data_IF_144770357964
#
_entry.id   IF_144770357964
#
_cell.length_a   1.000
_cell.length_b   1.000
_cell.length_c   1.000
_cell.angle_alpha   90.00
_cell.angle_beta   90.00
_cell.angle_gamma   90.00
#
_symmetry.space_group_name_H-M   'P 1'
#
loop_
_entity.id
_entity.type
_entity.pdbx_description
1 polymer ?
#
# COMPACT_ATOMS: atom_id res chain seq x y z
N UNK A 1 -15.94 -9.20 -3.98
CA UNK A 1 -16.38 -7.83 -5.55
C UNK A 1 -15.01 -8.43 -6.22
N UNK A 2 -15.36 -8.32 -7.57
CA UNK A 2 -13.95 -7.93 -7.96
C UNK A 2 -13.49 -6.33 -8.75
N UNK A 3 -11.99 -6.39 -8.87
CA UNK A 3 -11.55 -5.38 -9.33
C UNK A 3 -12.09 -4.60 -10.31
N UNK A 4 -12.31 -3.28 -10.55
CA UNK A 4 -12.60 -2.33 -11.60
C UNK A 4 -14.35 -2.79 -12.22
N UNK A 5 -14.78 -3.35 -11.09
CA UNK A 5 -16.14 -3.56 -11.70
C UNK A 5 -17.51 -3.16 -10.68
N UNK A 6 -18.37 -2.22 -11.03
CA UNK A 6 -19.72 -2.10 -9.86
C UNK A 6 -20.14 -2.77 -9.32
N UNK A 7 -20.32 -2.45 -7.96
CA UNK A 7 -20.92 -2.98 -6.88
C UNK A 7 -21.88 -1.99 -6.46
N UNK A 8 -23.07 -2.83 -5.93
CA UNK A 8 -23.98 -2.12 -5.11
C UNK A 8 -24.28 -2.80 -4.06
N UNK A 9 -24.08 -2.41 -2.50
CA UNK A 9 -24.93 -2.78 -1.30
C UNK A 9 -25.92 -2.46 -1.43
N UNK A 10 -26.70 -3.11 -0.54
CA UNK A 10 -28.29 -2.75 -0.30
C UNK A 10 -28.70 -2.52 1.18
N UNK A 11 -29.59 -1.79 1.72
CA UNK A 11 -30.01 -1.74 3.12
C UNK A 11 -31.33 -1.55 3.26
N UNK A 12 -32.25 -2.27 3.88
CA UNK A 12 -33.38 -2.20 3.53
C UNK A 12 -33.68 -1.79 5.65
N UNK A 13 -34.23 -1.00 6.02
CA UNK A 13 -34.49 -0.31 7.33
C UNK A 13 -36.32 0.27 6.66
N UNK A 14 -37.43 -0.67 7.85
CA UNK A 14 -38.28 -0.18 8.38
C UNK A 14 -38.78 0.75 9.40
N UNK A 15 -39.44 1.93 9.32
CA UNK A 15 -39.91 2.45 10.18
C UNK A 15 -40.91 3.49 9.80
N UNK A 16 -41.73 4.20 10.91
CA UNK A 16 -42.79 5.36 11.14
C UNK A 16 -42.36 6.55 12.58
N UNK A 17 -41.64 7.18 11.77
CA UNK A 17 -40.99 7.84 10.54
C UNK A 17 -40.10 6.89 9.91
N UNK A 18 -40.07 7.33 8.06
CA UNK A 18 -38.98 6.71 7.58
C UNK A 18 -37.40 6.88 8.29
N UNK A 19 -36.62 5.64 8.63
CA UNK A 19 -35.39 5.87 9.39
C UNK A 19 -34.48 6.74 8.31
N UNK A 20 -33.42 7.30 8.94
CA UNK A 20 -32.05 7.71 7.67
C UNK A 20 -31.23 6.63 8.36
N UNK A 21 -30.82 6.37 7.00
CA UNK A 21 -30.34 5.29 6.91
C UNK A 21 -28.42 5.79 6.89
N UNK A 22 -27.09 5.34 6.97
CA UNK A 22 -25.62 5.25 6.97
C UNK A 22 -24.99 4.15 6.62
N UNK A 23 -23.91 4.66 6.03
CA UNK A 23 -23.40 2.70 5.87
C UNK A 23 -21.96 3.32 6.35
N UNK A 24 -21.46 2.33 7.29
CA UNK A 24 -20.17 2.60 8.02
C UNK A 24 -19.24 1.45 7.47
N UNK A 25 -18.35 1.88 7.29
CA UNK A 25 -16.90 0.98 6.47
C UNK A 25 -16.04 1.10 7.71
N UNK A 26 -15.32 0.24 7.96
CA UNK A 26 -14.60 -0.32 8.40
C UNK A 26 -13.23 -1.36 7.77
N UNK A 27 -12.14 -0.80 8.14
CA UNK A 27 -11.01 -1.37 7.30
C UNK A 27 -10.05 -2.45 8.72
N UNK A 28 -9.33 -3.15 8.18
CA UNK A 28 -8.07 -3.96 9.55
C UNK A 28 -7.35 -3.04 9.71
N UNK A 29 -6.68 -1.72 9.40
CA UNK A 29 -6.61 -0.44 10.51
C UNK A 29 -7.11 0.09 11.51
N UNK A 30 -8.33 -0.45 11.73
CA UNK A 30 -9.03 -0.19 12.99
C UNK A 30 -10.16 1.47 13.27
N UNK A 31 -10.31 2.32 11.91
CA UNK A 31 -11.28 3.20 11.30
C UNK A 31 -12.39 2.72 11.17
N UNK A 32 -12.95 3.77 11.32
CA UNK A 32 -14.72 3.35 10.79
C UNK A 32 -15.19 4.60 10.55
N UNK A 33 -15.56 4.58 9.44
CA UNK A 33 -15.95 5.53 8.60
C UNK A 33 -17.67 5.66 7.62
N UNK A 34 -18.11 6.87 7.53
CA UNK A 34 -19.47 6.61 7.16
C UNK A 34 -19.14 7.28 5.57
N UNK A 35 -19.74 5.80 5.21
CA UNK A 35 -19.18 5.79 3.07
C UNK A 35 -20.17 6.34 2.82
N UNK A 36 -21.65 6.16 3.00
CA UNK A 36 -22.96 5.97 2.52
C UNK A 36 -23.78 6.97 2.90
N UNK A 37 -25.04 7.49 2.87
CA UNK A 37 -26.25 7.96 3.16
C UNK A 37 -27.75 7.96 3.09
N UNK A 38 -27.56 6.79 2.07
CA UNK A 38 -28.46 6.43 1.15
C UNK A 38 -28.31 4.69 1.16
N UNK A 39 -30.30 4.09 1.43
CA UNK A 39 -30.54 3.30 0.96
C UNK A 39 -29.36 1.89 0.64
N UNK A 40 -28.98 2.66 -0.70
CA UNK A 40 -28.02 1.54 -1.44
C UNK A 40 -26.74 2.43 -1.72
N UNK A 41 -25.34 1.83 -1.46
CA UNK A 41 -24.08 2.39 -1.60
C UNK A 41 -23.57 1.43 -2.75
N UNK A 42 -23.31 2.56 -3.56
CA UNK A 42 -22.80 2.31 -4.89
C UNK A 42 -21.42 2.56 -5.73
N UNK A 43 -20.65 1.52 -5.36
CA UNK A 43 -19.33 1.70 -5.69
C UNK A 43 -18.69 1.31 -7.47
N UNK A 44 -18.80 2.53 -7.77
CA UNK A 44 -18.51 2.13 -9.38
C UNK A 44 -18.03 1.43 -9.83
N UNK A 45 -16.68 2.12 -9.06
CA UNK A 45 -15.14 1.03 -9.19
C UNK A 45 -14.67 0.77 -8.13
N UNK A 46 -14.60 -0.67 -8.38
CA UNK A 46 -14.21 -1.64 -6.78
C UNK A 46 -12.66 -1.56 -6.94
N UNK A 47 -12.07 -1.38 -6.09
CA UNK A 47 -10.57 -1.43 -5.72
C UNK A 47 -10.20 -1.78 -4.41
N UNK A 48 -8.80 -2.18 -4.24
CA UNK A 48 -8.47 -2.75 -2.91
C UNK A 48 -9.28 -2.60 -1.68
N UNK A 49 -8.72 -0.85 -1.58
CA UNK A 49 -9.43 -0.01 -0.58
C UNK A 49 -10.96 -0.18 -0.31
N UNK A 50 -11.26 -0.71 -0.73
CA UNK A 50 -12.91 -0.81 -0.63
C UNK A 50 -13.08 -2.77 0.32
N UNK A 51 -11.88 -3.45 0.33
CA UNK A 51 -12.19 -4.20 1.10
C UNK A 51 -12.51 -4.04 2.22
N UNK A 52 -13.31 -4.78 3.41
CA UNK A 52 -13.53 -4.41 5.05
C UNK A 52 -14.79 -4.83 5.02
N UNK A 53 -15.40 -4.41 6.57
CA UNK A 53 -16.49 -4.60 6.91
C UNK A 53 -17.15 -3.71 6.81
N UNK A 54 -18.44 -3.74 6.08
CA UNK A 54 -19.27 -2.75 6.40
C UNK A 54 -20.73 -2.90 6.88
N UNK A 55 -21.64 -2.34 7.64
CA UNK A 55 -22.23 -2.13 8.36
C UNK A 55 -23.46 -1.08 8.06
N UNK A 56 -24.63 -1.54 7.53
CA UNK A 56 -25.79 -0.50 7.59
C UNK A 56 -26.37 0.01 9.47
N UNK A 57 -26.50 1.51 9.24
CA UNK A 57 -27.12 1.95 10.79
C UNK A 57 -28.39 2.65 10.10
N UNK A 58 -29.33 2.21 10.97
CA UNK A 58 -30.70 2.83 10.29
C UNK A 58 -31.01 3.75 12.18
N UNK A 59 -31.36 5.37 11.75
CA UNK A 59 -31.32 5.91 12.58
C UNK A 59 -33.30 6.19 12.52
N UNK A 60 -34.09 6.54 13.83
CA UNK A 60 -35.00 7.18 13.89
C UNK A 60 -35.09 7.67 14.84
N UNK A 61 -36.06 9.32 14.90
CA UNK A 61 -36.53 9.63 16.19
C UNK A 61 -38.07 9.57 16.50
N UNK A 62 -38.38 8.85 17.97
CA UNK A 62 -39.63 9.00 17.88
C UNK A 62 -39.70 9.42 19.79
N UNK A 63 -40.81 10.12 19.22
CA UNK A 63 -41.40 11.29 20.69
C UNK A 63 -39.91 12.04 21.19
N UNK A 64 -39.07 12.34 20.37
CA UNK A 64 -37.93 12.85 20.49
C UNK A 64 -36.71 12.03 21.04
N UNK A 65 -36.86 10.63 21.11
CA UNK A 65 -35.55 10.00 21.82
C UNK A 65 -35.27 9.33 20.34
N UNK A 66 -33.94 9.43 20.30
CA UNK A 66 -32.85 8.50 18.67
C UNK A 66 -33.44 7.19 19.40
N UNK A 67 -33.72 6.52 18.04
CA UNK A 67 -33.63 5.39 17.86
C UNK A 67 -32.36 4.49 16.98
N UNK A 68 -31.83 3.54 17.14
CA UNK A 68 -30.61 2.87 16.19
C UNK A 68 -30.81 1.50 16.28
N UNK A 69 -30.55 1.22 14.74
CA UNK A 69 -30.65 -0.49 14.53
C UNK A 69 -29.07 -0.52 13.84
N UNK A 70 -28.51 -1.94 13.64
CA UNK A 70 -27.98 -1.83 12.40
C UNK A 70 -27.57 -3.18 12.21
N UNK A 71 -27.51 -3.50 10.62
CA UNK A 71 -27.40 -5.12 10.61
C UNK A 71 -26.18 -5.91 10.82
N UNK A 72 -25.88 -7.05 10.31
CA UNK A 72 -24.98 -7.91 10.43
C UNK A 72 -23.56 -7.14 9.62
N UNK A 73 -22.55 -7.72 10.00
CA UNK A 73 -21.39 -7.23 9.28
C UNK A 73 -21.78 -7.76 7.83
N UNK A 74 -21.16 -6.89 7.06
CA UNK A 74 -21.11 -7.55 5.71
C UNK A 74 -19.42 -7.12 5.16
N UNK A 75 -18.84 -8.83 5.10
CA UNK A 75 -17.85 -8.80 4.69
C UNK A 75 -17.20 -8.36 3.31
N UNK A 76 -16.47 -7.58 2.82
CA UNK A 76 -16.35 -7.80 1.76
C UNK A 76 -14.66 -7.57 1.34
N UNK A 77 -14.34 -8.39 0.06
CA UNK A 77 -13.33 -9.38 -0.17
C UNK A 77 -13.08 -8.36 -1.77
N UNK A 78 -11.77 -8.00 -2.22
CA UNK A 78 -11.82 -7.76 -4.03
C UNK A 78 -10.95 -8.46 -3.88
N UNK A 79 -11.06 -9.07 -5.29
CA UNK A 79 -9.93 -10.03 -5.96
C UNK A 79 -9.81 -9.32 -7.31
N UNK A 80 -8.35 -9.37 -8.09
CA UNK A 80 -8.49 -9.18 -9.43
C UNK A 80 -6.44 -9.10 -9.68
N UNK A 81 -6.51 -8.78 -10.46
CA UNK A 81 -5.08 -8.29 -10.98
C UNK A 81 -4.46 -7.93 -9.52
N UNK A 82 -2.60 -7.47 -9.99
CA UNK A 82 -2.49 -6.89 -8.93
C UNK A 82 -2.19 -5.04 -9.26
N UNK A 83 -2.51 -4.44 -8.20
CA UNK A 83 -2.75 -2.74 -7.97
C UNK A 83 -0.55 -2.70 -7.28
N UNK A 84 0.20 -1.61 -8.48
CA UNK A 84 0.81 -0.96 -7.63
C UNK A 84 0.19 0.38 -7.16
N UNK A 85 0.79 0.57 -6.18
CA UNK A 85 0.46 1.96 -5.81
C UNK A 85 1.45 3.41 -6.24
N UNK A 86 1.10 4.26 -6.20
CA UNK A 86 2.00 5.60 -6.79
C UNK A 86 3.37 5.38 -5.76
N UNK A 87 4.53 5.68 -6.49
CA UNK A 87 5.59 5.82 -4.95
C UNK A 87 5.86 7.09 -5.85
N UNK A 88 6.08 8.37 -4.74
CA UNK A 88 7.25 9.62 -4.61
C UNK A 88 8.84 8.92 -4.93
N UNK A 89 9.46 9.72 -5.10
CA UNK A 89 11.29 9.56 -5.73
C UNK A 89 11.41 8.93 -4.47
N UNK A 90 12.70 8.26 -4.50
CA UNK A 90 13.08 7.80 -3.30
C UNK A 90 14.45 8.39 -3.61
N UNK A 91 15.55 8.82 -2.33
CA UNK A 91 16.51 9.51 -2.16
C UNK A 91 17.75 9.11 -0.89
N UNK A 92 18.55 9.12 -0.85
CA UNK A 92 19.74 8.93 -0.15
C UNK A 92 20.50 9.30 -0.10
N UNK A 93 21.66 9.35 0.79
CA UNK A 93 23.45 10.03 0.86
C UNK A 93 24.40 9.09 0.41
N UNK A 94 25.51 9.04 -0.20
CA UNK A 94 26.54 8.15 -0.51
C UNK A 94 26.64 7.96 0.89
N UNK A 95 26.87 6.31 1.05
CA UNK A 95 27.52 5.65 2.20
C UNK A 95 26.94 5.67 3.23
N UNK A 96 25.36 5.93 2.84
CA UNK A 96 24.21 5.27 3.47
C UNK A 96 23.42 4.00 3.61
N UNK A 97 22.29 3.33 3.75
CA UNK A 97 22.02 2.06 3.41
C UNK A 97 20.31 2.99 3.50
N UNK A 98 20.18 2.84 2.26
CA UNK A 98 18.51 2.95 1.56
C UNK A 98 17.63 2.06 1.05
N UNK A 99 16.22 2.80 1.09
CA UNK A 99 14.98 1.83 1.17
C UNK A 99 14.34 2.53 0.22
N UNK A 100 14.09 1.36 -0.46
CA UNK A 100 12.60 2.09 -1.42
C UNK A 100 11.71 1.06 -1.27
N UNK A 101 10.38 2.01 -0.82
CA UNK A 101 9.54 0.69 -0.60
C UNK A 101 8.30 1.57 -1.62
N UNK A 102 7.43 0.03 -2.04
CA UNK A 102 6.73 -0.01 -2.95
C UNK A 102 5.37 -0.71 -2.40
N UNK A 103 4.21 -0.13 -2.34
CA UNK A 103 2.97 -1.01 -1.58
C UNK A 103 2.29 -1.45 -2.83
N UNK A 104 1.95 -3.24 -2.84
CA UNK A 104 1.15 -3.85 -3.97
C UNK A 104 0.12 -4.06 -3.28
N UNK A 105 -1.11 -3.99 -3.63
CA UNK A 105 -2.41 -5.06 -3.58
C UNK A 105 -2.56 -6.06 -4.50
N UNK A 106 -3.03 -7.26 -3.95
CA UNK A 106 -2.73 -8.56 -5.26
C UNK A 106 -3.89 -9.19 -4.30
N UNK A 107 -4.86 -9.53 -4.81
CA UNK A 107 -5.45 -10.97 -4.63
C UNK A 107 -6.32 -11.91 -5.72
N UNK A 108 -5.35 -12.96 -5.89
CA UNK A 108 -4.75 -13.70 -4.97
C UNK A 108 -3.32 -13.24 -4.73
N UNK A 109 -2.88 -13.48 -3.66
CA UNK A 109 -1.45 -12.99 -3.57
C UNK A 109 -0.29 -13.06 -4.99
N UNK A 110 0.56 -12.25 -4.95
CA UNK A 110 1.34 -12.14 -6.34
C UNK A 110 2.25 -13.75 -5.85
N UNK A 111 2.56 -14.04 -7.57
CA UNK A 111 3.01 -15.29 -8.04
C UNK A 111 4.99 -14.94 -8.39
N UNK A 112 4.67 -13.87 -9.01
CA UNK A 112 6.00 -12.80 -8.83
C UNK A 112 6.02 -11.50 -8.71
N UNK A 113 7.10 -11.27 -7.93
CA UNK A 113 7.09 -9.67 -7.63
C UNK A 113 8.88 -9.72 -8.06
N UNK A 114 8.99 -8.32 -8.68
CA UNK A 114 10.42 -8.53 -9.35
C UNK A 114 10.78 -6.69 -9.10
N UNK A 115 12.13 -6.67 -9.07
CA UNK A 115 12.73 -5.49 -9.12
C UNK A 115 14.05 -5.17 -9.95
N UNK A 116 13.89 -4.64 -11.27
CA UNK A 116 14.56 -4.81 -12.13
C UNK A 116 15.35 -3.29 -12.44
N UNK A 117 16.42 -3.03 -12.55
CA UNK A 117 17.45 -2.20 -12.86
C UNK A 117 18.63 -2.11 -13.81
N UNK A 118 19.47 -1.21 -14.40
CA UNK A 118 20.82 -0.95 -14.98
C UNK A 118 20.39 -1.78 -16.49
N UNK A 119 21.28 -2.27 -16.40
CA UNK A 119 21.41 -3.01 -18.31
C UNK A 119 20.71 -4.66 -17.67
N UNK A 120 19.87 -4.70 -17.02
CA UNK A 120 18.46 -5.93 -16.82
C UNK A 120 19.08 -6.89 -15.71
N UNK A 121 19.30 -6.06 -14.63
CA UNK A 121 19.52 -6.83 -13.41
C UNK A 121 18.22 -6.91 -12.90
N UNK A 122 17.65 -7.95 -12.38
CA UNK A 122 16.49 -8.50 -11.64
C UNK A 122 16.74 -9.35 -10.21
N UNK A 123 16.01 -9.19 -9.96
CA UNK A 123 16.20 -9.41 -7.94
C UNK A 123 14.77 -9.75 -7.59
N UNK A 124 13.88 -10.67 -6.95
CA UNK A 124 13.24 -10.93 -6.40
C UNK A 124 13.44 -11.02 -4.76
N UNK A 125 12.41 -11.18 -4.12
CA UNK A 125 11.90 -11.14 -2.81
C UNK A 125 12.78 -12.55 -2.44
N UNK A 126 13.74 -12.23 -1.04
CA UNK A 126 14.60 -12.89 -0.46
C UNK A 126 16.33 -12.61 -1.55
N UNK A 127 16.12 -12.47 -2.34
CA UNK A 127 17.36 -12.24 -3.06
C UNK A 127 18.31 -10.99 -2.90
N UNK A 128 19.71 -11.45 -2.81
CA UNK A 128 20.46 -10.41 -2.78
C UNK A 128 21.81 -10.62 -3.71
N UNK A 129 22.03 -9.14 -4.11
CA UNK A 129 23.24 -9.00 -4.67
C UNK A 129 24.24 -8.34 -4.49
N UNK A 130 25.46 -8.76 -4.51
CA UNK A 130 27.04 -8.38 -3.93
C UNK A 130 27.08 -8.05 -2.65
N UNK A 131 26.17 -8.24 -1.75
CA UNK A 131 25.73 -7.82 -0.29
C UNK A 131 25.72 -6.41 -0.45
N UNK A 132 24.88 -5.89 -1.15
CA UNK A 132 24.38 -4.91 -1.13
C UNK A 132 22.86 -4.32 -1.78
N UNK A 133 22.33 -5.04 -2.88
CA UNK A 133 21.23 -4.94 -2.78
C UNK A 133 20.18 -6.36 -2.14
N UNK A 134 19.14 -5.87 -1.82
CA UNK A 134 18.51 -6.78 -0.97
C UNK A 134 17.01 -7.08 -1.42
N UNK A 135 16.05 -7.61 -1.75
CA UNK A 135 14.86 -7.25 -1.70
C UNK A 135 13.66 -8.15 -1.00
N UNK A 136 12.76 -7.54 -0.14
CA UNK A 136 11.45 -8.25 0.58
C UNK A 136 10.62 -7.96 0.14
N UNK A 137 9.64 -8.93 0.53
CA UNK A 137 8.19 -8.50 0.50
C UNK A 137 7.01 -9.09 1.36
N UNK A 138 6.45 -8.13 2.49
CA UNK A 138 6.53 -8.67 3.68
C UNK A 138 4.62 -8.02 3.44
N UNK A 139 3.66 -9.08 4.02
CA UNK A 139 2.57 -8.56 4.20
C UNK A 139 1.81 -7.43 5.22
N UNK A 140 1.43 -6.22 4.60
CA UNK A 140 0.60 -5.44 5.62
C UNK A 140 -0.46 -5.86 6.30
N UNK A 141 -0.03 -5.68 7.59
CA UNK A 141 -1.05 -6.12 8.84
C UNK A 141 -2.29 -5.67 9.09
N UNK A 142 -2.66 -4.55 8.71
CA UNK A 142 -3.63 -3.56 8.60
C UNK A 142 -4.37 -3.05 6.90
N UNK A 143 -4.00 -3.58 6.45
CA UNK A 143 -4.54 -3.89 4.90
C UNK A 143 -4.67 -4.61 4.20
N UNK A 144 -5.87 -5.56 3.69
CA UNK A 144 -6.28 -7.10 3.47
C UNK A 144 -5.61 -6.72 2.00
N UNK A 145 -4.72 -8.04 1.76
CA UNK A 145 -4.35 -8.20 0.49
C UNK A 145 -3.58 -7.09 -0.23
N UNK A 146 -2.57 -6.69 0.99
CA UNK A 146 -1.69 -5.48 0.21
C UNK A 146 -0.31 -6.08 0.70
N UNK A 147 0.91 -5.59 0.18
CA UNK A 147 1.99 -6.06 0.73
C UNK A 147 3.18 -4.96 0.51
N UNK A 148 4.10 -5.02 1.33
CA UNK A 148 5.30 -3.55 0.97
C UNK A 148 6.80 -4.41 0.62
N UNK A 149 6.40 -4.21 -0.63
CA UNK A 149 8.06 -4.51 -1.42
C UNK A 149 9.23 -3.63 -1.10
N UNK A 150 10.30 -3.71 -0.21
CA UNK A 150 11.38 -3.09 -0.17
C UNK A 150 12.82 -3.65 -1.28
N UNK A 151 13.20 -2.63 -1.67
CA UNK A 151 14.51 -2.37 -2.12
C UNK A 151 15.40 -1.93 -0.74
N UNK A 152 16.80 -2.57 -0.60
CA UNK A 152 17.25 -1.95 0.33
C UNK A 152 18.76 -1.83 -0.61
N UNK A 153 19.17 -0.83 -0.33
CA UNK A 153 20.69 -0.81 -0.97
C UNK A 153 21.64 -0.06 0.02
N UNK A 154 22.34 -0.84 0.48
CA UNK A 154 23.56 -1.24 1.41
C UNK A 154 24.49 -0.50 0.99
N UNK A 155 25.20 0.55 1.87
CA UNK A 155 26.31 2.22 1.26
C UNK A 155 26.14 2.38 0.05
N UNK A 156 24.99 3.22 -0.11
CA UNK A 156 24.71 3.69 -1.40
C UNK A 156 25.63 4.37 -2.04
N UNK A 157 25.91 4.56 -3.47
CA UNK A 157 26.57 5.02 -4.06
C UNK A 157 26.10 6.21 -5.27
N UNK A 158 26.66 7.04 -5.80
CA UNK A 158 26.17 7.86 -7.15
C UNK A 158 25.26 6.89 -8.22
N UNK A 159 26.26 5.24 -8.92
CA UNK A 159 25.81 5.34 -9.59
C UNK A 159 24.65 4.54 -9.48
N UNK A 160 24.19 4.40 -8.52
CA UNK A 160 22.84 3.53 -7.71
C UNK A 160 21.90 4.60 -7.80
N UNK A 161 22.12 5.92 -8.04
CA UNK A 161 20.82 6.56 -8.80
C UNK A 161 20.55 5.99 -10.32
N UNK A 162 19.17 6.21 -10.57
CA UNK A 162 18.15 5.94 -11.62
C UNK A 162 17.24 5.57 -11.04
N UNK A 163 16.75 4.43 -12.47
CA UNK A 163 15.35 4.12 -12.35
C UNK A 163 15.08 2.51 -11.82
N UNK A 164 14.35 2.46 -11.37
CA UNK A 164 13.81 0.85 -10.81
C UNK A 164 12.89 0.78 -11.14
N UNK A 165 12.34 -0.80 -11.71
CA UNK A 165 11.19 -0.73 -12.21
C UNK A 165 10.98 -2.25 -11.30
N UNK A 166 9.38 -2.08 -10.72
CA UNK A 166 9.23 -2.67 -9.72
C UNK A 166 7.56 -3.78 -10.53
N UNK A 167 7.82 -5.20 -10.75
CA UNK A 167 6.93 -5.95 -11.82
C UNK A 167 6.11 -6.76 -10.74
N UNK A 168 5.34 -6.49 -10.57
CA UNK A 168 4.21 -7.66 -10.15
C UNK A 168 3.06 -8.43 -10.84
N UNK A 169 3.01 -9.39 -10.40
CA UNK A 169 2.31 -10.51 -11.48
C UNK A 169 1.29 -11.67 -10.32
N UNK A 170 0.19 -11.72 -10.71
CA UNK A 170 -0.90 -12.83 -10.18
C UNK A 170 -1.47 -13.48 -11.53
N UNK A 171 -2.44 -14.56 -11.19
CA UNK A 171 -3.01 -15.40 -12.63
C UNK A 171 -4.04 -14.67 -12.85
N UNK A 172 -4.37 -13.34 -12.54
CA UNK A 172 -5.40 -12.31 -13.19
C UNK A 172 -4.94 -11.24 -13.86
N UNK A 173 -2.87 -10.92 -13.51
CA UNK A 173 -2.53 -9.91 -14.49
C UNK A 173 -1.39 -9.35 -14.09
N UNK A 174 -1.00 -8.53 -14.43
CA UNK A 174 0.17 -7.77 -14.19
C UNK A 174 0.09 -6.56 -13.98
N UNK A 175 0.93 -5.99 -12.69
CA UNK A 175 1.38 -4.32 -12.98
C UNK A 175 2.40 -3.93 -12.85
N UNK A 176 2.82 -2.75 -12.86
CA UNK A 176 4.71 -2.51 -12.83
C UNK A 176 4.81 -0.90 -12.76
N UNK A 177 5.60 -0.48 -11.70
CA UNK A 177 5.39 1.35 -11.50
C UNK A 177 7.43 1.13 -11.91
N UNK A 178 7.55 2.63 -12.15
CA UNK A 178 8.84 2.78 -12.25
C UNK A 178 9.40 3.98 -11.20
N UNK A 179 10.05 3.58 -10.32
CA UNK A 179 10.89 4.34 -9.40
C UNK A 179 12.14 4.98 -9.66
N UNK A 180 12.15 6.14 -9.64
CA UNK A 180 13.73 6.85 -9.33
C UNK A 180 14.23 7.54 -8.27
N UNK A 181 15.42 6.84 -8.03
CA UNK A 181 16.20 6.79 -6.73
C UNK A 181 17.34 7.56 -7.28
N UNK A 182 17.39 8.68 -6.07
CA UNK A 182 18.57 9.95 -6.17
C UNK A 182 19.30 9.42 -4.75
N UNK A 183 20.51 9.45 -5.30
CA UNK A 183 21.64 9.28 -4.34
C UNK A 183 22.11 10.78 -4.16
N UNK A 184 22.15 11.45 -3.07
CA UNK A 184 23.45 13.15 -3.08
C UNK A 184 24.50 12.86 -2.18
N UNK A 185 25.25 13.97 -2.38
CA UNK A 185 26.13 14.19 -1.01
C UNK A 185 27.26 13.89 -1.82
N UNK A 186 28.48 14.37 -0.86
CA UNK A 186 29.83 13.81 -1.11
C UNK A 186 30.23 12.90 0.08
N UNK A 187 30.59 11.71 0.05
CA UNK A 187 31.17 10.74 0.53
C UNK A 187 32.36 12.02 1.50
N UNK A 188 31.80 12.05 3.03
CA UNK A 188 33.17 12.79 4.15
C UNK A 188 33.70 12.21 3.61
N UNK A 189 35.14 12.40 3.73
CA UNK A 189 36.41 12.08 3.37
C UNK A 189 36.84 12.41 5.21
N UNK A 190 36.84 12.14 5.70
CA UNK A 190 37.57 12.30 7.32
C UNK A 190 38.76 11.63 7.26
N UNK A 191 39.21 13.04 6.97
CA UNK A 191 40.85 13.04 6.94
C UNK A 191 41.55 13.19 8.50
N UNK A 192 42.01 12.08 8.77
CA UNK A 192 42.31 11.86 10.79
C UNK A 192 43.75 12.54 10.62
N UNK A 193 44.38 13.86 10.30
CA UNK A 193 45.04 14.39 10.17
C UNK A 193 45.94 14.32 11.74
N UNK A 194 46.89 13.02 11.94
CA UNK A 194 47.62 13.25 13.02
C UNK A 194 48.67 14.29 12.55
N UNK A 195 48.76 15.66 13.72
CA UNK A 195 49.56 16.56 13.31
C UNK A 195 50.84 16.04 14.14
N UNK A 196 52.18 14.98 13.44
CA UNK A 196 52.93 15.19 14.11
C UNK A 196 53.62 16.83 14.32
N UNK A 197 53.94 17.50 14.63
CA UNK A 197 54.86 18.46 15.61
C UNK A 197 55.88 18.37 15.36
N UNK A 198 57.12 18.29 14.02
CA UNK A 198 58.62 18.45 14.50
C UNK A 198 58.92 19.61 15.08
N UNK A 199 59.53 19.94 16.23
CA UNK A 199 60.15 21.20 16.65
C UNK A 199 61.73 20.84 16.39
N UNK A 200 62.65 22.01 15.89
CA UNK A 200 63.65 21.76 15.78
C UNK A 200 64.99 22.53 16.68
#
# INVERSE_FOLDING_TARGET
MRLEERTVLRCEAEGNPRPAVQWLHSTEAGGVQVVGSQASLDILNTDYSHAGHYICRATNTLDGELLSAQSDVVEVEVWGGPRVGEVGGAGGRVGEEVEVEVEVCSSPPPLLTTWQWGAGILLSPGGELDGRYRVDLVELPHRLHCYLTTLTVQRAQHQDSGEYVVRVENQHGMDLVTVHLNISGQSALRMTGRNRTFQL
#
